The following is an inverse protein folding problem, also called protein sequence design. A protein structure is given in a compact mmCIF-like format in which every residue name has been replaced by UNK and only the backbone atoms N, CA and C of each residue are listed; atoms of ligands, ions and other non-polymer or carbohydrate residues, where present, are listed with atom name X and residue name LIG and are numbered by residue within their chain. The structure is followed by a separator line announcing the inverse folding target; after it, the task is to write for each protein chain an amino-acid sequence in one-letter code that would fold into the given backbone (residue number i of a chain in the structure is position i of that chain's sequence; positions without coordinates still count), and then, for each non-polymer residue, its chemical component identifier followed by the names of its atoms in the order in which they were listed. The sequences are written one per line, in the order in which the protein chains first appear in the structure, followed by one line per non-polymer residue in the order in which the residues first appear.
data_IF_253836410523
#
_entry.id   IF_253836410523
#
_cell.length_a   1.000
_cell.length_b   1.000
_cell.length_c   1.000
_cell.angle_alpha   90.00
_cell.angle_beta   90.00
_cell.angle_gamma   90.00
#
_symmetry.space_group_name_H-M   'P 1'
#
loop_
_entity.id
_entity.type
_entity.pdbx_description
1 polymer ?
#
# COMPACT_ATOMS: atom_id res chain seq x y z
N UNK A 1 36.29 -33.96 1.14
CA UNK A 1 37.11 -33.15 2.09
C UNK A 1 35.60 -32.77 3.21
N UNK A 2 34.96 -34.11 3.39
CA UNK A 2 34.11 -33.74 4.72
C UNK A 2 34.99 -33.59 6.23
N UNK A 3 35.74 -32.47 6.66
CA UNK A 3 36.94 -32.23 7.29
C UNK A 3 36.07 -31.31 8.43
N UNK A 4 36.08 -32.03 9.58
CA UNK A 4 35.67 -31.14 10.85
C UNK A 4 33.88 -31.24 11.16
N UNK A 5 33.38 -32.10 12.00
CA UNK A 5 31.94 -32.13 12.29
C UNK A 5 31.47 -31.08 12.88
N UNK A 6 31.75 -29.90 11.82
CA UNK A 6 31.43 -28.40 12.64
C UNK A 6 29.76 -28.93 12.32
N UNK A 7 28.78 -28.31 13.36
CA UNK A 7 27.11 -27.96 13.18
C UNK A 7 27.25 -27.11 12.66
N UNK A 8 26.37 -27.70 11.24
CA UNK A 8 26.18 -26.95 10.45
C UNK A 8 24.00 -25.82 10.41
N UNK A 9 23.79 -26.27 11.80
CA UNK A 9 22.41 -25.61 11.81
C UNK A 9 22.30 -24.33 12.69
N UNK A 10 21.96 -23.02 12.61
CA UNK A 10 22.01 -22.18 13.36
C UNK A 10 20.45 -21.58 13.83
N UNK A 11 20.40 -21.21 15.36
CA UNK A 11 18.97 -20.33 15.55
C UNK A 11 19.26 -18.76 15.71
N UNK A 12 18.48 -17.93 14.94
CA UNK A 12 18.19 -16.76 14.59
C UNK A 12 17.34 -16.64 15.83
N UNK A 13 17.68 -15.14 16.69
CA UNK A 13 16.30 -14.55 17.68
C UNK A 13 16.68 -12.77 17.63
N UNK A 14 15.15 -12.30 17.48
CA UNK A 14 15.42 -10.69 17.11
C UNK A 14 15.02 -10.43 18.66
N UNK A 15 15.01 -8.85 18.98
CA UNK A 15 14.18 -8.65 19.83
C UNK A 15 14.20 -7.14 19.43
N UNK A 16 12.95 -6.61 19.33
CA UNK A 16 12.15 -5.07 19.68
C UNK A 16 13.15 -4.17 20.65
N UNK A 17 13.30 -2.91 20.90
CA UNK A 17 13.22 -2.53 21.89
C UNK A 17 12.06 -1.62 22.18
N UNK A 18 11.06 -2.05 23.20
CA UNK A 18 9.68 -1.51 23.78
C UNK A 18 9.63 -0.27 24.17
N UNK A 19 10.49 0.92 24.10
CA UNK A 19 11.01 1.84 24.84
C UNK A 19 10.42 2.75 23.56
N UNK A 20 10.24 2.67 22.62
CA UNK A 20 10.11 3.63 21.35
C UNK A 20 8.99 3.23 20.54
N UNK A 21 7.83 4.52 20.24
CA UNK A 21 6.98 4.41 19.59
C UNK A 21 7.12 3.71 18.10
N UNK A 22 8.15 4.78 17.51
CA UNK A 22 8.47 4.35 16.19
C UNK A 22 10.33 4.47 16.28
N UNK A 23 10.97 3.43 15.81
CA UNK A 23 12.21 3.75 15.12
C UNK A 23 12.69 4.44 14.21
N UNK A 24 12.21 4.24 12.90
CA UNK A 24 12.01 5.51 12.39
C UNK A 24 10.54 6.05 12.03
N UNK A 25 10.97 7.08 10.62
CA UNK A 25 9.57 7.20 10.00
C UNK A 25 10.31 7.39 8.00
N UNK A 26 9.07 6.92 7.41
CA UNK A 26 9.25 7.05 6.15
C UNK A 26 8.70 8.63 5.75
N UNK A 27 9.01 9.30 4.75
CA UNK A 27 8.60 10.24 3.95
C UNK A 27 8.30 10.08 2.65
N UNK A 28 7.38 10.80 2.30
CA UNK A 28 7.11 11.03 0.45
C UNK A 28 6.54 12.21 -0.08
N UNK A 29 5.90 12.26 -0.90
CA UNK A 29 5.57 13.49 -1.36
C UNK A 29 5.36 12.63 -3.17
N UNK A 30 3.44 13.24 -3.41
CA UNK A 30 3.30 12.74 -4.45
C UNK A 30 2.48 14.07 -5.14
N UNK A 31 2.65 14.35 -6.90
CA UNK A 31 1.89 15.17 -7.11
C UNK A 31 0.77 14.23 -8.07
N UNK A 32 -0.73 14.52 -8.33
CA UNK A 32 -1.08 13.83 -9.29
C UNK A 32 -2.21 15.13 -9.80
N UNK A 33 -1.93 14.61 -11.55
CA UNK A 33 -3.09 15.95 -12.40
C UNK A 33 -3.96 15.05 -12.96
N UNK A 34 -5.69 15.50 -12.44
CA UNK A 34 -6.64 15.24 -13.09
C UNK A 34 -7.58 15.99 -13.56
N UNK A 35 -8.19 14.98 -14.93
CA UNK A 35 -9.64 15.96 -15.65
C UNK A 35 -10.32 15.30 -15.15
N UNK A 36 -11.29 16.54 -15.07
CA UNK A 36 -12.60 15.78 -14.57
C UNK A 36 -13.83 16.85 -15.49
N UNK A 37 -14.65 15.47 -15.98
CA UNK A 37 -16.08 16.23 -16.08
C UNK A 37 -16.80 16.55 -15.86
N UNK A 38 -17.24 17.97 -15.91
CA UNK A 38 -17.84 18.67 -14.58
C UNK A 38 -19.68 18.22 -15.32
N UNK A 39 -19.96 17.83 -16.17
CA UNK A 39 -21.12 17.42 -16.48
C UNK A 39 -21.52 16.35 -16.05
N UNK A 40 -20.45 15.12 -15.98
CA UNK A 40 -20.53 13.72 -15.47
C UNK A 40 -20.00 13.38 -14.24
N UNK A 41 -19.35 13.95 -13.64
CA UNK A 41 -18.58 14.09 -12.51
C UNK A 41 -17.39 12.74 -12.72
N UNK A 42 -17.28 12.30 -13.79
CA UNK A 42 -16.30 11.05 -14.34
C UNK A 42 -15.17 11.90 -14.11
N UNK A 43 -14.10 11.48 -13.81
CA UNK A 43 -12.51 11.24 -13.75
C UNK A 43 -10.92 10.57 -14.53
N UNK A 44 -10.75 11.27 -14.47
CA UNK A 44 -8.78 10.40 -15.92
C UNK A 44 -7.92 11.17 -15.24
N UNK A 45 -7.47 10.19 -14.15
CA UNK A 45 -5.47 10.22 -13.63
C UNK A 45 -4.48 10.83 -15.02
N UNK A 46 -4.31 11.76 -15.37
CA UNK A 46 -3.39 12.24 -16.27
C UNK A 46 -1.94 11.83 -15.89
N UNK A 47 -1.80 12.27 -15.09
CA UNK A 47 -0.22 11.59 -14.71
C UNK A 47 -0.50 11.91 -12.82
N UNK A 48 0.31 11.05 -12.10
CA UNK A 48 1.29 11.04 -11.03
C UNK A 48 2.71 10.95 -10.99
N UNK A 49 3.12 11.78 -10.33
CA UNK A 49 4.84 11.60 -9.97
C UNK A 49 4.76 11.03 -8.09
N UNK A 50 5.21 10.35 -7.92
CA UNK A 50 5.63 10.12 -6.61
C UNK A 50 7.13 9.85 -6.11
N UNK A 51 7.35 10.38 -5.34
CA UNK A 51 8.69 9.93 -4.51
C UNK A 51 8.79 10.05 -2.87
N UNK A 52 9.34 8.90 -2.92
CA UNK A 52 9.03 8.04 -1.77
C UNK A 52 10.57 7.97 -0.33
N UNK A 53 11.11 8.26 0.23
CA UNK A 53 12.22 7.80 1.23
C UNK A 53 12.24 6.22 1.71
N UNK A 54 12.64 5.22 1.20
CA UNK A 54 13.12 4.34 1.65
C UNK A 54 14.28 3.99 2.36
N UNK A 55 14.79 5.00 2.69
CA UNK A 55 16.20 4.50 3.17
C UNK A 55 17.26 3.80 1.73
N UNK A 56 17.85 2.46 2.66
CA UNK A 56 18.43 1.65 1.50
C UNK A 56 17.27 0.74 1.17
N UNK A 57 16.95 0.75 -0.10
CA UNK A 57 15.84 -0.09 0.02
C UNK A 57 16.73 -1.89 -0.15
N UNK A 58 16.04 -2.79 0.71
CA UNK A 58 16.73 -4.63 0.30
C UNK A 58 16.48 -5.06 -1.06
N UNK A 59 15.26 -4.69 -1.56
CA UNK A 59 14.75 -4.86 -3.05
C UNK A 59 14.08 -3.49 -3.66
N UNK A 60 14.77 -2.97 -4.40
CA UNK A 60 14.38 -2.00 -5.05
C UNK A 60 12.80 -1.91 -5.92
N UNK A 61 12.42 -3.14 -6.39
CA UNK A 61 11.57 -3.48 -7.15
C UNK A 61 10.23 -3.66 -6.69
N UNK A 62 10.38 -4.41 -5.28
CA UNK A 62 9.38 -5.16 -4.39
C UNK A 62 9.26 -3.75 -3.77
N UNK A 63 9.91 -2.75 -3.66
CA UNK A 63 9.45 -1.52 -2.66
C UNK A 63 8.79 -0.15 -3.63
N UNK A 64 9.29 -0.07 -4.84
CA UNK A 64 8.28 -0.02 -5.94
C UNK A 64 7.28 -0.14 -6.03
N UNK A 65 6.62 -1.72 -5.97
CA UNK A 65 5.74 -2.12 -6.19
C UNK A 65 4.96 -1.96 -4.91
N UNK A 66 5.52 -1.74 -3.45
CA UNK A 66 4.37 -1.39 -2.62
C UNK A 66 3.66 -0.04 -2.89
N UNK A 67 4.78 1.25 -2.91
CA UNK A 67 4.41 2.75 -3.48
C UNK A 67 3.07 2.78 -4.40
N UNK A 68 3.43 2.11 -5.67
CA UNK A 68 2.30 1.74 -6.89
C UNK A 68 1.33 1.22 -6.21
N UNK A 69 1.76 -0.24 -5.24
CA UNK A 69 -0.24 -0.64 -4.74
C UNK A 69 -0.69 -0.07 -4.17
N UNK A 70 0.36 0.53 -3.03
CA UNK A 70 -0.73 1.58 -1.83
C UNK A 70 -1.29 2.55 -2.53
N UNK A 71 -0.36 3.75 -3.78
CA UNK A 71 -1.18 4.44 -4.59
C UNK A 71 -2.02 4.28 -4.85
N UNK A 72 -2.90 3.22 -5.55
CA UNK A 72 -3.60 2.71 -6.10
C UNK A 72 -5.30 1.76 -5.49
N UNK A 73 -4.44 1.60 -4.32
CA UNK A 73 -5.70 1.49 -3.28
C UNK A 73 -5.95 2.41 -2.66
N UNK A 74 -5.43 3.41 -2.34
CA UNK A 74 -5.74 5.19 -2.08
C UNK A 74 -6.71 5.53 -3.04
N UNK A 75 -6.45 5.57 -4.29
CA UNK A 75 -7.22 6.18 -5.49
C UNK A 75 -8.50 5.23 -5.53
N UNK A 76 -8.46 3.98 -5.19
CA UNK A 76 -10.01 3.00 -4.42
C UNK A 76 -10.49 4.23 -3.89
N UNK A 77 -9.75 4.09 -2.57
CA UNK A 77 -11.06 4.04 -1.44
C UNK A 77 -10.95 5.98 -1.47
N UNK A 78 -10.70 6.65 -1.97
CA UNK A 78 -11.08 8.03 -2.22
C UNK A 78 -11.76 8.14 -3.42
N UNK A 79 -12.11 7.74 -4.28
CA UNK A 79 -12.54 7.87 -5.66
C UNK A 79 -13.49 6.52 -5.89
N UNK A 80 -13.70 5.34 -5.80
CA UNK A 80 -13.93 4.64 -6.43
C UNK A 80 -14.93 3.74 -5.85
N UNK A 81 -14.30 3.28 -4.22
CA UNK A 81 -15.06 2.62 -3.28
C UNK A 81 -15.97 2.65 -2.33
N UNK A 82 -16.90 2.63 -2.63
CA UNK A 82 -18.56 3.13 -1.83
C UNK A 82 -18.98 1.88 -1.13
N UNK A 83 -19.12 1.77 0.30
CA UNK A 83 -19.46 0.87 1.45
C UNK A 83 -21.32 1.21 1.83
N UNK A 84 -22.48 0.90 0.64
CA UNK A 84 -23.97 1.26 1.31
C UNK A 84 -23.72 0.12 1.88
N UNK A 85 -25.00 0.61 2.59
CA UNK A 85 -25.74 0.06 3.89
C UNK A 85 -27.03 0.61 3.49
N UNK A 86 -27.71 -0.67 4.46
CA UNK A 86 -28.98 -0.36 4.11
C UNK A 86 -30.34 0.57 5.73
N UNK A 87 -31.23 0.94 5.71
CA UNK A 87 -31.64 1.57 7.13
C UNK A 87 -31.53 0.31 8.00
N UNK A 88 -31.79 -0.60 7.71
CA UNK A 88 -31.79 -2.01 8.78
C UNK A 88 -30.61 -2.50 9.24
N UNK A 89 -29.40 -2.31 8.46
CA UNK A 89 -27.79 -2.34 8.68
C UNK A 89 -27.10 -3.09 8.50
N UNK A 90 -27.74 -3.66 7.25
CA UNK A 90 -26.83 -4.71 6.33
C UNK A 90 -26.26 -4.13 5.21
N UNK A 91 -25.35 -4.66 4.62
CA UNK A 91 -24.49 -4.16 4.00
C UNK A 91 -24.88 -4.82 2.72
N UNK A 92 -24.72 -3.52 1.43
CA UNK A 92 -25.70 -3.82 0.81
C UNK A 92 -24.37 -4.15 -0.68
N UNK A 93 -23.15 -3.72 -0.73
CA UNK A 93 -21.95 -3.42 -1.31
C UNK A 93 -21.29 -5.11 -1.54
N UNK A 94 -21.83 -6.04 -0.93
CA UNK A 94 -21.27 -7.41 -0.50
C UNK A 94 -21.14 -8.06 -2.32
N UNK A 95 -19.76 -7.87 -2.86
CA UNK A 95 -19.01 -8.13 -3.58
C UNK A 95 -18.97 -7.01 -5.08
N UNK A 96 -18.02 -7.24 -6.25
CA UNK A 96 -17.22 -6.41 -7.19
C UNK A 96 -18.52 -5.68 -8.40
N UNK A 97 -20.02 -6.56 -7.80
CA UNK A 97 -20.85 -6.14 -9.07
C UNK A 97 -21.60 -4.31 -8.41
N UNK A 98 -21.24 -4.05 -6.85
CA UNK A 98 -21.99 -3.07 -6.18
C UNK A 98 -20.63 -2.29 -6.09
N UNK A 99 -19.57 -2.58 -5.47
CA UNK A 99 -18.32 -2.13 -4.97
C UNK A 99 -17.16 -2.41 -5.98
N UNK A 100 -16.69 -1.20 -6.33
CA UNK A 100 -15.91 -0.95 -7.26
C UNK A 100 -14.17 -0.89 -6.90
N UNK A 101 -13.19 -1.99 -7.15
CA UNK A 101 -12.19 -2.12 -6.68
C UNK A 101 -11.65 -1.01 -7.74
N UNK A 102 -10.24 0.28 -7.05
CA UNK A 102 -9.36 1.15 -8.48
C UNK A 102 -9.31 0.25 -9.55
#
# INVERSE_FOLDING_TARGET
AAAAGVEMSGTGYASSEESRLFDYATQGVGCVEVEIDVLTGEHVIRRADLLMDQGRPLNPLIDLGQVEGGFVIALGYFFSEEVLWSPDGSQLSIGTWRYKPP
#
